data_IF_967769543715
#
_entry.id   IF_967769543715
#
_cell.length_a   1.000
_cell.length_b   1.000
_cell.length_c   1.000
_cell.angle_alpha   90.00
_cell.angle_beta   90.00
_cell.angle_gamma   90.00
#
_symmetry.space_group_name_H-M   'P 1'
#
loop_
_entity.id
_entity.type
_entity.pdbx_description
1 polymer ?
#
# COMPACT_ATOMS: atom_id res chain seq x y z
N UNK A 1 20.08 2.66 -9.05
CA UNK A 1 21.23 2.36 -9.96
C UNK A 1 21.51 3.51 -10.75
N UNK A 2 20.91 4.65 -10.96
CA UNK A 2 21.36 5.61 -12.15
C UNK A 2 21.73 6.90 -10.92
N UNK A 3 21.40 7.02 -9.90
CA UNK A 3 22.13 7.97 -8.89
C UNK A 3 23.10 7.48 -8.21
N UNK A 4 23.48 5.96 -8.09
CA UNK A 4 24.77 5.69 -7.78
C UNK A 4 25.84 6.04 -9.35
N UNK A 5 25.40 5.98 -10.14
CA UNK A 5 26.28 6.62 -11.16
C UNK A 5 26.85 7.96 -11.56
N UNK A 6 25.48 8.76 -11.37
CA UNK A 6 25.49 10.00 -10.88
C UNK A 6 26.92 10.21 -9.72
N UNK A 7 26.97 9.63 -8.75
CA UNK A 7 27.80 9.99 -7.65
C UNK A 7 28.91 9.52 -8.08
N UNK A 8 29.35 8.33 -8.64
CA UNK A 8 30.79 7.56 -8.87
C UNK A 8 31.44 8.43 -10.40
N UNK A 9 30.30 9.36 -10.86
CA UNK A 9 31.12 10.46 -12.53
C UNK A 9 31.01 11.28 -11.67
N UNK A 10 30.58 11.79 -10.87
CA UNK A 10 30.97 13.26 -10.07
C UNK A 10 32.36 13.54 -8.85
N UNK A 11 32.44 12.27 -8.66
CA UNK A 11 33.30 12.00 -7.64
C UNK A 11 32.82 13.36 -6.33
N UNK A 12 31.54 13.25 -6.38
CA UNK A 12 31.00 14.08 -5.24
C UNK A 12 31.00 13.13 -3.54
N UNK A 13 31.67 13.69 -2.49
CA UNK A 13 31.10 12.90 -0.96
C UNK A 13 30.13 13.17 -0.84
N UNK A 14 28.98 12.37 -1.02
CA UNK A 14 27.39 12.43 -0.34
C UNK A 14 27.46 11.47 0.60
N UNK A 15 26.62 11.58 1.40
CA UNK A 15 26.14 10.44 2.75
C UNK A 15 24.51 10.04 1.77
N UNK A 16 24.84 9.18 1.19
CA UNK A 16 23.48 8.17 1.16
C UNK A 16 23.11 6.94 1.94
N UNK A 17 24.10 6.95 3.24
CA UNK A 17 24.04 5.37 3.84
C UNK A 17 22.35 5.37 4.58
N UNK A 18 22.16 6.82 4.77
CA UNK A 18 20.58 6.35 5.62
C UNK A 18 19.49 6.59 3.98
N UNK A 19 19.51 6.36 2.98
CA UNK A 19 18.79 6.84 1.56
C UNK A 19 18.81 5.35 0.92
N UNK A 20 17.17 5.13 0.62
CA UNK A 20 17.10 4.04 -0.64
C UNK A 20 16.42 4.79 -1.79
N UNK A 21 16.65 4.36 -3.01
CA UNK A 21 15.83 5.29 -3.82
C UNK A 21 15.49 3.83 -5.27
N UNK A 22 14.16 4.23 -5.06
CA UNK A 22 12.98 3.01 -5.75
C UNK A 22 12.36 3.81 -7.21
N UNK A 23 12.22 3.18 -7.98
CA UNK A 23 11.47 3.31 -9.06
C UNK A 23 11.89 3.17 -10.11
N UNK A 24 10.89 3.49 -11.54
CA UNK A 24 11.44 3.08 -13.00
C UNK A 24 11.76 4.15 -13.39
N UNK A 25 13.16 4.22 -13.56
CA UNK A 25 14.03 5.66 -14.76
C UNK A 25 13.25 4.76 -16.12
N UNK A 26 12.63 6.22 -16.55
CA UNK A 26 12.10 6.23 -18.01
C UNK A 26 13.55 6.72 -19.13
N UNK A 27 13.45 6.58 -20.28
CA UNK A 27 14.61 7.53 -21.02
C UNK A 27 14.62 8.90 -21.38
N UNK A 28 13.44 9.26 -21.10
CA UNK A 28 13.29 10.94 -20.76
C UNK A 28 13.77 11.65 -19.46
N UNK A 29 14.15 10.52 -18.49
CA UNK A 29 14.44 11.24 -17.18
C UNK A 29 13.35 11.11 -16.13
N UNK A 30 12.30 10.65 -16.46
CA UNK A 30 11.27 10.67 -15.72
C UNK A 30 11.35 9.39 -15.00
N UNK A 31 10.62 9.95 -13.69
CA UNK A 31 10.17 8.41 -12.70
C UNK A 31 8.81 8.24 -12.60
N UNK A 32 9.05 6.68 -13.33
CA UNK A 32 7.54 5.75 -13.20
C UNK A 32 6.86 5.10 -12.36
N UNK A 33 5.59 4.97 -12.13
CA UNK A 33 4.95 3.93 -10.97
C UNK A 33 5.70 3.05 -11.17
N UNK A 34 5.89 2.27 -9.70
CA UNK A 34 6.67 1.14 -9.13
C UNK A 34 5.49 0.74 -8.14
N UNK A 35 5.52 -0.63 -8.36
CA UNK A 35 4.98 -2.08 -7.57
C UNK A 35 5.66 -1.94 -6.68
N UNK A 36 4.82 -2.11 -5.24
CA UNK A 36 5.65 -2.79 -3.85
C UNK A 36 6.42 -1.87 -3.20
N UNK A 37 5.73 -0.72 -3.45
CA UNK A 37 6.20 0.75 -2.73
C UNK A 37 6.36 0.21 -1.12
N UNK A 38 5.11 -0.12 -0.93
CA UNK A 38 4.84 -0.71 0.58
C UNK A 38 5.61 -1.41 1.25
N UNK A 39 5.83 -2.87 1.09
CA UNK A 39 6.74 -3.67 1.24
C UNK A 39 8.02 -3.07 1.35
N UNK A 40 8.35 -2.09 0.29
CA UNK A 40 9.72 -1.37 0.79
C UNK A 40 9.96 -0.19 1.53
N UNK A 41 9.16 0.06 1.56
CA UNK A 41 9.01 1.29 2.60
C UNK A 41 9.40 0.33 4.53
N UNK A 42 8.43 -0.66 4.60
CA UNK A 42 8.56 -1.64 5.74
C UNK A 42 9.90 -2.49 5.89
N UNK A 43 10.69 -2.64 4.07
CA UNK A 43 11.85 -3.15 4.86
C UNK A 43 13.04 -2.20 5.14
N UNK A 44 12.60 -0.57 4.03
CA UNK A 44 13.43 0.50 4.48
C UNK A 44 13.75 0.34 6.25
N UNK A 45 12.48 0.52 7.05
CA UNK A 45 12.14 0.75 7.77
C UNK A 45 12.75 -0.35 8.80
N UNK A 46 12.66 -1.75 8.89
CA UNK A 46 13.12 -2.99 9.20
C UNK A 46 14.92 -2.52 9.34
N UNK A 47 15.55 -1.78 8.13
CA UNK A 47 17.02 -2.07 7.74
C UNK A 47 17.27 -0.58 8.23
N UNK A 48 16.57 -0.06 8.98
CA UNK A 48 16.86 1.46 9.65
C UNK A 48 17.49 2.49 8.90
N UNK A 49 17.54 2.71 7.12
CA UNK A 49 17.04 3.70 6.33
C UNK A 49 15.65 4.75 6.61
N UNK A 50 16.21 6.16 6.73
CA UNK A 50 15.69 7.33 7.23
C UNK A 50 14.62 7.67 6.57
N UNK A 51 15.55 7.71 5.15
CA UNK A 51 15.02 8.21 3.66
C UNK A 51 14.60 7.74 2.68
N UNK A 52 13.34 7.47 1.90
CA UNK A 52 13.15 6.63 1.40
C UNK A 52 12.32 7.77 0.08
N UNK A 53 13.58 7.52 -1.10
CA UNK A 53 12.60 8.12 -2.26
C UNK A 53 11.66 7.78 -3.75
N UNK A 54 10.36 7.75 -3.61
CA UNK A 54 9.69 7.07 -4.24
C UNK A 54 9.11 7.48 -5.67
N UNK A 55 8.49 7.19 -6.73
CA UNK A 55 7.62 7.76 -7.50
C UNK A 55 6.96 8.94 -6.85
N UNK A 56 6.13 10.09 -7.13
CA UNK A 56 5.15 10.92 -6.49
C UNK A 56 3.67 10.37 -6.90
N UNK A 57 3.68 9.36 -7.57
CA UNK A 57 2.07 8.64 -7.78
C UNK A 57 2.22 7.57 -6.69
N UNK A 58 3.27 6.93 -6.16
CA UNK A 58 3.16 6.13 -5.09
C UNK A 58 3.76 6.83 -3.55
N UNK A 59 3.74 7.76 -3.44
CA UNK A 59 4.21 8.53 -2.27
C UNK A 59 3.28 8.16 -1.06
N UNK A 60 1.93 8.34 -1.49
CA UNK A 60 0.72 7.90 -0.31
C UNK A 60 1.04 6.35 0.01
N UNK A 61 1.19 5.75 -0.84
CA UNK A 61 1.47 4.14 -0.44
C UNK A 61 2.85 4.01 0.63
N UNK A 62 3.79 4.80 0.42
CA UNK A 62 5.18 4.59 1.16
C UNK A 62 4.68 5.65 2.34
N UNK A 63 4.24 6.15 2.22
CA UNK A 63 3.76 7.46 3.52
C UNK A 63 3.41 6.85 4.67
N UNK A 64 2.57 5.39 4.34
CA UNK A 64 1.77 4.49 5.52
C UNK A 64 2.60 4.50 6.40
N UNK A 65 3.88 4.15 6.13
CA UNK A 65 4.97 3.48 7.55
C UNK A 65 5.43 4.56 7.73
N UNK A 66 5.33 4.48 9.02
CA UNK A 66 5.62 5.84 10.08
C UNK A 66 7.53 5.18 10.13
N UNK A 67 7.98 6.57 10.68
CA UNK A 67 10.14 6.25 10.80
C UNK A 67 10.62 6.08 9.74
N UNK A 68 10.19 5.91 8.48
CA UNK A 68 10.60 6.49 7.52
C UNK A 68 9.97 7.64 6.52
N UNK A 69 11.16 8.92 6.39
CA UNK A 69 10.49 9.72 5.56
C UNK A 69 10.56 9.71 4.08
N UNK A 70 9.60 10.32 3.09
CA UNK A 70 8.97 9.72 2.00
C UNK A 70 8.98 10.89 1.08
N UNK A 71 10.17 10.58 0.07
CA UNK A 71 10.57 12.00 -0.77
C UNK A 71 9.75 11.57 -1.93
N UNK A 72 8.62 12.42 -2.57
CA UNK A 72 7.88 12.00 -3.58
C UNK A 72 8.95 12.46 -4.98
N UNK A 73 9.24 11.95 -5.73
CA UNK A 73 9.94 12.02 -6.97
C UNK A 73 9.41 11.99 -8.38
N UNK A 74 9.51 13.01 -9.04
CA UNK A 74 8.72 12.85 -10.70
C UNK A 74 10.04 12.71 -11.72
N UNK A 75 11.28 12.97 -11.43
CA UNK A 75 12.36 12.76 -12.29
C UNK A 75 13.52 12.27 -11.63
N UNK A 76 14.77 12.10 -12.09
CA UNK A 76 16.55 11.85 -11.94
C UNK A 76 16.74 13.28 -11.32
N UNK A 77 16.39 14.18 -12.23
CA UNK A 77 16.82 15.67 -12.38
C UNK A 77 16.59 15.89 -10.64
N UNK A 78 15.17 16.17 -10.47
CA UNK A 78 14.81 16.68 -9.14
C UNK A 78 15.86 15.78 -8.43
N UNK A 79 15.92 14.52 -8.12
CA UNK A 79 16.63 13.83 -7.21
C UNK A 79 18.04 14.25 -6.78
N UNK A 80 18.89 14.84 -8.29
CA UNK A 80 20.43 15.20 -8.65
C UNK A 80 20.36 16.68 -7.97
N UNK A 81 19.26 17.24 -8.19
CA UNK A 81 18.98 18.85 -7.50
C UNK A 81 18.71 18.72 -5.76
N UNK A 82 17.95 17.60 -5.66
CA UNK A 82 17.99 17.76 -4.39
C UNK A 82 19.42 17.22 -3.18
N UNK A 83 20.20 16.28 -3.92
CA UNK A 83 21.24 15.43 -3.41
C UNK A 83 22.65 16.96 -3.49
N UNK A 84 22.40 17.70 -4.41
CA UNK A 84 23.63 18.38 -4.25
C UNK A 84 22.95 19.77 -3.64
N UNK A 85 21.27 20.00 -2.90
CA UNK A 85 20.97 20.83 -2.17
C UNK A 85 20.44 21.85 -2.93
N UNK A 86 20.44 21.91 -4.02
CA UNK A 86 20.25 23.39 -5.00
C UNK A 86 18.03 23.64 -4.70
N UNK A 87 18.22 22.35 -4.48
CA UNK A 87 16.29 22.18 -4.79
C UNK A 87 16.18 21.65 -3.86
N UNK A 88 15.39 21.70 -2.46
CA UNK A 88 15.04 20.21 -1.73
C UNK A 88 13.05 19.57 -1.90
N UNK A 89 13.46 18.42 -2.55
CA UNK A 89 12.15 17.74 -2.45
C UNK A 89 11.28 17.87 -0.88
N UNK A 90 10.16 18.28 -1.10
CA UNK A 90 9.39 18.49 0.26
C UNK A 90 8.90 16.80 0.41
N UNK A 91 9.18 16.62 1.74
CA UNK A 91 8.87 14.85 2.07
C UNK A 91 7.14 14.85 2.01
N UNK A 92 6.48 13.47 1.78
CA UNK A 92 5.51 13.82 1.98
C UNK A 92 4.72 13.23 3.22
N UNK A 93 3.44 14.00 3.83
CA UNK A 93 3.09 14.18 4.61
C UNK A 93 2.71 12.41 4.74
N UNK A 94 2.48 12.10 6.30
CA UNK A 94 2.48 10.93 6.83
C UNK A 94 0.98 10.88 6.68
N UNK A 95 0.80 9.38 6.02
CA UNK A 95 -1.01 9.42 5.23
C UNK A 95 -1.22 8.24 6.77
N UNK A 96 -2.86 8.17 7.33
CA UNK A 96 -3.27 7.60 8.51
C UNK A 96 -4.00 6.21 7.22
N UNK A 97 -3.38 5.34 7.37
CA UNK A 97 -4.09 3.89 7.35
C UNK A 97 -6.09 3.65 6.95
N UNK A 98 -6.20 4.85 8.36
CA UNK A 98 -7.54 4.71 8.61
C UNK A 98 -8.49 5.59 7.47
N UNK A 99 -7.61 6.61 7.04
CA UNK A 99 -8.53 7.42 6.01
C UNK A 99 -8.30 6.72 4.66
N UNK A 100 -7.89 6.31 4.23
CA UNK A 100 -7.90 5.09 3.19
C UNK A 100 -8.65 3.91 3.40
N UNK A 101 -9.61 3.04 4.28
CA UNK A 101 -10.01 2.01 4.53
C UNK A 101 -11.48 3.27 4.06
N UNK A 102 -11.80 3.15 3.06
CA UNK A 102 -13.42 3.67 2.69
C UNK A 102 -13.76 2.73 3.07
N UNK A 103 -15.33 2.48 3.66
CA UNK A 103 -16.60 1.52 3.53
C UNK A 103 -16.69 1.08 1.91
N UNK A 104 -16.22 -0.05 1.69
CA UNK A 104 -16.43 -0.45 -0.06
C UNK A 104 -17.62 -0.56 -0.07
N UNK A 105 -18.31 0.70 -0.16
CA UNK A 105 -20.33 0.94 -0.62
C UNK A 105 -20.54 0.01 -1.54
N UNK A 106 -19.79 -0.49 -2.55
CA UNK A 106 -20.26 -1.73 -3.22
C UNK A 106 -20.46 -2.57 -3.21
N UNK A 107 -20.05 -2.83 -1.93
CA UNK A 107 -20.83 -4.99 -1.68
C UNK A 107 -21.85 -4.69 -0.92
N UNK A 108 -23.02 -4.99 -1.75
CA UNK A 108 -24.26 -4.87 -1.37
C UNK A 108 -23.98 -5.80 -0.02
N UNK A 109 -24.83 -4.63 1.21
CA UNK A 109 -25.13 -5.30 2.31
C UNK A 109 -26.14 -6.26 3.11
N UNK A 110 -25.28 -7.21 3.68
CA UNK A 110 -26.06 -8.63 4.40
C UNK A 110 -27.15 -8.40 4.85
N UNK A 111 -28.09 -7.45 5.12
CA UNK A 111 -29.12 -6.68 5.54
C UNK A 111 -30.09 -6.97 4.28
N UNK A 112 -29.72 -6.69 3.94
CA UNK A 112 -30.46 -6.45 2.19
C UNK A 112 -31.38 -7.99 1.71
N UNK A 113 -29.97 -9.11 2.07
CA UNK A 113 -30.20 -10.04 2.03
C UNK A 113 -31.36 -10.88 2.80
N UNK A 114 -33.07 -10.83 2.17
CA UNK A 114 -34.24 -11.66 2.14
C UNK A 114 -34.14 -13.30 2.70
N UNK A 115 -34.35 -13.54 3.93
CA UNK A 115 -34.73 -15.21 4.41
C UNK A 115 -33.61 -15.61 4.71
N UNK A 116 -32.65 -16.81 3.96
CA UNK A 116 -31.78 -17.70 4.42
C UNK A 116 -31.36 -17.38 6.07
N UNK A 117 -31.98 -17.60 6.81
CA UNK A 117 -31.83 -17.34 8.68
C UNK A 117 -30.44 -18.06 8.72
N UNK A 118 -30.54 -19.60 8.24
CA UNK A 118 -29.51 -20.17 8.38
C UNK A 118 -28.60 -20.06 7.70
N UNK A 119 -28.15 -19.32 6.64
CA UNK A 119 -26.60 -19.12 6.12
C UNK A 119 -26.36 -18.07 6.75
N UNK A 120 -27.14 -17.18 6.88
CA UNK A 120 -27.13 -15.68 7.80
C UNK A 120 -26.50 -15.90 8.75
N UNK A 121 -26.89 -16.96 9.67
CA UNK A 121 -26.52 -17.08 11.28
C UNK A 121 -24.92 -17.65 11.28
N UNK A 122 -24.57 -18.62 10.11
CA UNK A 122 -23.63 -19.08 9.80
C UNK A 122 -22.65 -18.51 9.61
N UNK A 123 -22.84 -17.64 8.67
CA UNK A 123 -22.02 -16.57 8.33
C UNK A 123 -21.26 -15.31 9.12
N UNK A 124 -22.62 -14.94 10.36
CA UNK A 124 -22.39 -14.45 11.36
C UNK A 124 -21.24 -14.91 12.10
N UNK A 125 -21.43 -16.61 12.88
CA UNK A 125 -20.45 -17.52 13.55
C UNK A 125 -18.86 -17.14 12.57
N UNK A 126 -19.17 -17.26 11.48
CA UNK A 126 -17.60 -17.22 10.78
C UNK A 126 -17.20 -16.15 10.99
N UNK A 127 -17.62 -15.07 10.60
CA UNK A 127 -17.17 -13.84 10.76
C UNK A 127 -16.62 -13.05 11.63
N UNK A 128 -17.24 -13.52 13.15
CA UNK A 128 -16.85 -13.31 14.02
C UNK A 128 -15.67 -13.96 14.90
N UNK A 129 -15.64 -15.08 14.17
CA UNK A 129 -14.38 -16.50 14.89
C UNK A 129 -13.66 -16.22 13.54
N UNK A 130 -13.16 -15.46 12.32
CA UNK A 130 -12.32 -15.44 11.58
C UNK A 130 -12.32 -17.05 10.96
N UNK A 131 -13.76 -17.24 10.50
CA UNK A 131 -13.76 -18.91 10.24
C UNK A 131 -13.72 -19.15 8.79
N UNK A 132 -13.40 -19.90 8.21
CA UNK A 132 -13.33 -20.39 6.78
C UNK A 132 -14.95 -20.87 6.71
N UNK A 133 -15.68 -21.03 5.68
CA UNK A 133 -17.29 -20.99 5.33
C UNK A 133 -17.50 -21.70 3.64
N UNK A 134 -17.63 -23.01 3.92
CA UNK A 134 -18.10 -23.21 2.49
C UNK A 134 -19.78 -23.46 2.22
N UNK A 135 -20.03 -22.76 1.03
CA UNK A 135 -21.50 -22.14 0.62
C UNK A 135 -21.60 -23.71 -0.11
N UNK A 136 -22.75 -24.51 0.17
CA UNK A 136 -22.96 -25.86 -0.76
C UNK A 136 -24.21 -25.96 -1.43
N UNK A 137 -24.89 -26.03 -2.51
CA UNK A 137 -26.18 -26.27 -2.93
C UNK A 137 -26.94 -26.12 -4.32
N UNK A 138 -27.58 -25.87 -4.59
CA UNK A 138 -27.98 -25.93 -6.16
C UNK A 138 -27.93 -24.33 -6.87
N UNK A 139 -28.05 -24.52 -8.06
CA UNK A 139 -28.06 -23.21 -8.72
C UNK A 139 -28.77 -22.50 -8.10
N UNK A 140 -28.80 -21.31 -8.60
CA UNK A 140 -29.66 -20.44 -7.91
C UNK A 140 -30.16 -19.68 -6.16
N UNK A 141 -29.45 -21.05 -5.65
CA UNK A 141 -29.98 -20.60 -4.25
C UNK A 141 -29.01 -19.05 -3.42
N UNK A 142 -28.50 -18.42 -3.97
CA UNK A 142 -28.12 -17.24 -3.35
C UNK A 142 -26.78 -17.28 -3.14
N UNK A 143 -25.93 -18.44 -3.17
CA UNK A 143 -25.13 -18.62 -2.56
C UNK A 143 -23.70 -17.60 -3.24
N UNK A 144 -23.83 -17.15 -4.12
CA UNK A 144 -22.68 -16.19 -4.66
C UNK A 144 -23.00 -14.47 -4.21
N UNK A 145 -24.48 -14.12 -4.08
CA UNK A 145 -24.91 -13.81 -3.64
C UNK A 145 -24.50 -13.33 -1.55
N UNK A 146 -24.91 -14.42 -0.86
CA UNK A 146 -24.66 -14.49 0.24
C UNK A 146 -22.84 -14.33 0.11
N UNK A 147 -21.84 -15.15 -0.49
CA UNK A 147 -20.59 -14.78 -0.20
C UNK A 147 -20.08 -13.00 -0.38
N UNK A 148 -20.70 -12.88 -1.86
CA UNK A 148 -20.13 -11.08 -1.81
C UNK A 148 -20.65 -10.10 -0.80
N UNK A 149 -21.98 -10.30 -0.47
CA UNK A 149 -22.21 -10.04 0.97
C UNK A 149 -20.82 -9.91 2.28
N UNK A 150 -20.74 -10.75 2.60
CA UNK A 150 -20.34 -11.54 3.34
C UNK A 150 -18.97 -10.40 4.01
N UNK A 151 -18.17 -9.30 3.42
CA UNK A 151 -17.03 -8.96 3.65
C UNK A 151 -17.82 -6.98 4.68
N UNK A 152 -19.63 -7.37 4.68
CA UNK A 152 -20.17 -6.35 4.91
C UNK A 152 -20.66 -6.47 6.97
N UNK A 153 -20.15 -7.79 6.91
CA UNK A 153 -20.64 -8.25 8.07
C UNK A 153 -18.84 -8.92 8.94
N UNK A 154 -18.14 -8.36 8.00
CA UNK A 154 -16.65 -9.05 9.08
C UNK A 154 -16.28 -7.64 9.75
N UNK A 155 -15.39 -7.97 10.79
CA UNK A 155 -14.77 -7.20 11.89
C UNK A 155 -14.08 -6.16 11.11
N UNK A 156 -13.65 -5.05 11.84
CA UNK A 156 -13.17 -3.82 11.07
C UNK A 156 -11.29 -4.46 11.10
N UNK A 157 -10.76 -4.32 10.28
CA UNK A 157 -8.83 -4.81 10.10
C UNK A 157 -8.25 -3.62 10.81
N UNK A 158 -7.33 -4.23 11.71
CA UNK A 158 -6.55 -3.65 12.64
C UNK A 158 -5.61 -2.83 11.48
N UNK A 159 -4.82 -1.95 11.88
CA UNK A 159 -4.05 -1.19 10.83
C UNK A 159 -3.14 -2.13 10.63
N UNK A 160 -2.54 -3.44 11.56
CA UNK A 160 -1.64 -4.34 11.19
C UNK A 160 -2.35 -5.46 9.89
N UNK A 161 -3.71 -5.83 10.15
CA UNK A 161 -3.95 -6.39 9.27
C UNK A 161 -4.15 -5.68 7.89
N UNK A 162 -4.52 -4.48 8.02
CA UNK A 162 -4.86 -3.82 6.59
C UNK A 162 -3.44 -3.70 5.62
N UNK A 163 -2.25 -3.72 6.69
CA UNK A 163 -1.37 -3.48 5.84
C UNK A 163 -0.68 -4.77 5.43
N UNK A 164 -0.93 -5.86 6.17
CA UNK A 164 -0.80 -7.50 5.95
C UNK A 164 -1.06 -7.53 4.54
N UNK A 165 -2.75 -7.47 4.75
CA UNK A 165 -3.27 -7.26 3.22
C UNK A 165 -2.92 -6.30 2.02
N UNK A 166 -2.51 -5.42 2.51
CA UNK A 166 -2.28 -4.29 1.69
C UNK A 166 -0.47 -4.82 0.49
N UNK A 167 0.43 -5.72 1.37
CA UNK A 167 1.57 -5.84 1.12
C UNK A 167 1.81 -7.38 -0.12
N UNK A 168 0.08 -7.85 0.06
CA UNK A 168 -0.15 -9.27 -0.69
C UNK A 168 -0.30 -8.49 -2.16
N UNK A 169 -0.74 -7.48 -2.40
CA UNK A 169 -1.80 -6.93 -3.16
C UNK A 169 -1.08 -5.83 -4.10
N UNK A 170 -0.62 -5.41 -3.09
CA UNK A 170 0.66 -4.06 -3.86
C UNK A 170 2.02 -5.26 -4.74
N UNK A 171 1.65 -6.24 -5.03
CA UNK A 171 3.32 -6.85 -5.39
C UNK A 171 2.51 -7.23 -7.47
#
# INVERSE_FOLDING_TARGET
>A
MAVGMYIAATKKEIDLSNALFVGELALDGSVRHTNGVLPLAIFAKKQGYKRLFVPAVNATEGAIIHGVTIYPVTSLKEIISHINEEELITPAKTTNISSLITKNTNTGDMAHIKGQAFAKRALEIAASGGHNILLSGPPGSGKTLLARTFPSILPTLSTQEAIDITQIYSV
#
